data_IF_310143672163
#
_entry.id   IF_310143672163
#
_cell.length_a   1.000
_cell.length_b   1.000
_cell.length_c   1.000
_cell.angle_alpha   90.00
_cell.angle_beta   90.00
_cell.angle_gamma   90.00
#
_symmetry.space_group_name_H-M   'P 1'
#
loop_
_entity.id
_entity.type
_entity.pdbx_description
1 polymer ?
#
# COMPACT_ATOMS: atom_id res chain seq x y z
N UNK A 1 41.73 10.55 -53.51
CA UNK A 1 41.88 10.04 -52.79
C UNK A 1 42.41 10.15 -51.12
N UNK A 2 42.11 11.67 -50.79
CA UNK A 2 42.51 12.19 -49.19
C UNK A 2 41.53 12.25 -48.83
N UNK A 3 40.54 12.05 -48.37
CA UNK A 3 39.40 12.13 -47.61
C UNK A 3 38.98 11.25 -46.73
N UNK A 4 39.09 9.96 -47.35
CA UNK A 4 38.70 8.51 -46.65
C UNK A 4 39.50 8.13 -45.86
N UNK A 5 41.20 8.79 -45.94
CA UNK A 5 42.03 8.02 -44.71
C UNK A 5 42.24 8.79 -43.73
N UNK A 6 41.40 10.11 -43.73
CA UNK A 6 41.15 10.85 -42.50
C UNK A 6 39.53 10.59 -41.65
N UNK A 7 39.06 10.37 -42.31
CA UNK A 7 37.74 9.68 -41.67
C UNK A 7 37.62 8.61 -40.93
N UNK A 8 38.70 7.74 -42.05
CA UNK A 8 38.90 5.94 -40.95
C UNK A 8 39.77 6.20 -40.01
N UNK A 9 40.72 7.11 -40.14
CA UNK A 9 41.53 7.29 -38.96
C UNK A 9 40.89 7.76 -37.45
N UNK A 10 39.86 9.12 -37.91
CA UNK A 10 38.77 9.27 -36.33
C UNK A 10 38.12 8.34 -35.96
N UNK A 11 37.52 7.58 -37.04
CA UNK A 11 37.02 6.17 -36.53
C UNK A 11 37.57 5.46 -35.74
N UNK A 12 39.24 5.15 -36.23
CA UNK A 12 39.28 4.57 -35.39
C UNK A 12 40.12 4.94 -34.10
N UNK A 13 40.41 6.18 -33.99
CA UNK A 13 40.81 6.88 -32.83
C UNK A 13 39.41 6.67 -31.30
N UNK A 14 38.29 7.12 -32.04
CA UNK A 14 36.91 7.32 -31.01
C UNK A 14 37.20 5.75 -30.59
N UNK A 15 37.09 4.84 -31.56
CA UNK A 15 36.93 2.95 -31.29
C UNK A 15 38.15 2.73 -30.16
N UNK A 16 39.63 3.08 -30.23
CA UNK A 16 40.12 2.95 -29.23
C UNK A 16 40.01 3.74 -28.07
N UNK A 17 39.79 4.80 -27.62
CA UNK A 17 39.41 5.64 -26.76
C UNK A 17 38.03 4.76 -26.07
N UNK A 18 37.21 4.82 -26.95
CA UNK A 18 35.60 3.42 -26.17
C UNK A 18 35.91 2.41 -25.79
N UNK A 19 37.13 2.08 -26.19
CA UNK A 19 37.60 0.31 -25.92
C UNK A 19 38.39 0.28 -24.65
N UNK A 20 39.19 1.72 -24.42
CA UNK A 20 40.27 1.67 -23.28
C UNK A 20 39.53 2.69 -22.40
N UNK A 21 38.55 2.25 -21.51
CA UNK A 21 37.66 2.90 -20.66
C UNK A 21 38.89 3.68 -19.39
N UNK A 22 39.40 5.38 -19.74
CA UNK A 22 40.24 5.20 -18.59
C UNK A 22 40.51 5.34 -17.68
N UNK A 23 41.10 4.24 -16.86
CA UNK A 23 41.24 4.35 -15.35
C UNK A 23 39.99 2.99 -15.54
N UNK A 24 40.40 2.05 -15.21
CA UNK A 24 40.34 0.69 -14.37
C UNK A 24 41.22 1.81 -12.87
N UNK A 25 39.68 2.40 -12.12
CA UNK A 25 40.44 1.94 -10.54
C UNK A 25 40.10 1.04 -10.03
N UNK A 26 41.15 0.06 -10.16
CA UNK A 26 40.93 -1.01 -8.90
C UNK A 26 40.66 -0.43 -7.40
N UNK A 27 39.15 -0.23 -7.18
CA UNK A 27 38.71 -0.29 -5.52
C UNK A 27 38.57 -1.67 -5.11
N UNK A 28 39.54 -2.02 -4.25
CA UNK A 28 38.85 -3.45 -3.99
C UNK A 28 37.70 -3.42 -3.26
N UNK A 29 37.05 -4.73 -3.71
CA UNK A 29 35.49 -4.77 -3.49
C UNK A 29 35.39 -5.25 -1.87
N UNK A 30 35.05 -3.57 -1.45
CA UNK A 30 34.48 -3.92 -0.16
C UNK A 30 33.20 -4.22 -0.32
N UNK A 31 32.66 -5.27 0.57
CA UNK A 31 31.42 -5.64 0.68
C UNK A 31 30.82 -4.31 1.07
N UNK A 32 30.83 -3.44 0.58
CA UNK A 32 29.38 -2.55 0.57
C UNK A 32 27.92 -3.42 1.06
N UNK A 33 27.29 -3.02 2.53
CA UNK A 33 25.83 -2.98 2.45
C UNK A 33 25.22 -2.32 1.03
N UNK A 34 24.22 -2.80 0.63
CA UNK A 34 23.55 -1.90 -0.86
C UNK A 34 23.17 -1.12 -0.05
N UNK A 35 23.35 0.30 -0.29
CA UNK A 35 23.21 1.18 -0.13
C UNK A 35 21.23 1.83 -0.17
N UNK A 36 20.30 1.75 0.86
CA UNK A 36 19.09 1.61 0.82
C UNK A 36 18.37 1.90 -0.26
N UNK A 37 18.92 3.35 -0.85
CA UNK A 37 18.59 3.79 -2.25
C UNK A 37 18.81 2.93 -3.88
N UNK A 38 19.64 2.29 -3.49
CA UNK A 38 19.99 0.86 -4.52
C UNK A 38 19.29 -0.08 -4.77
N UNK A 39 18.64 -0.90 -3.31
CA UNK A 39 17.62 -1.01 -3.02
C UNK A 39 16.56 -1.56 -3.70
N UNK A 40 15.99 -0.26 -3.32
CA UNK A 40 14.47 0.74 -3.46
C UNK A 40 14.64 1.11 -4.89
N UNK A 41 15.98 1.40 -5.92
CA UNK A 41 15.69 1.78 -6.91
C UNK A 41 15.49 0.16 -7.71
N UNK A 42 16.33 -0.42 -7.30
CA UNK A 42 16.11 -2.18 -7.54
C UNK A 42 15.08 -2.72 -7.54
N UNK A 43 14.15 -2.25 -6.49
CA UNK A 43 12.44 -2.46 -6.37
C UNK A 43 11.95 -1.76 -7.00
N UNK A 44 11.88 -0.37 -7.55
CA UNK A 44 11.03 0.50 -8.65
C UNK A 44 11.44 -0.11 -10.14
N UNK A 45 12.68 -0.55 -9.90
CA UNK A 45 12.76 -1.09 -11.34
C UNK A 45 12.26 -2.68 -11.92
N UNK A 46 12.17 -3.41 -10.82
CA UNK A 46 11.62 -4.84 -10.95
C UNK A 46 10.19 -4.82 -10.87
N UNK A 47 9.33 -3.61 -10.57
CA UNK A 47 8.00 -3.73 -10.64
C UNK A 47 7.43 -3.15 -12.14
N UNK A 48 8.32 -2.05 -12.66
CA UNK A 48 8.59 -1.84 -14.04
C UNK A 48 8.57 -2.68 -14.84
N UNK A 49 9.72 -3.78 -14.44
CA UNK A 49 9.68 -5.22 -15.58
C UNK A 49 8.77 -5.92 -15.38
N UNK A 50 8.56 -6.29 -14.15
CA UNK A 50 6.98 -7.15 -14.11
C UNK A 50 5.80 -6.36 -14.84
N UNK A 51 5.36 -5.54 -14.84
CA UNK A 51 4.66 -4.49 -15.48
C UNK A 51 4.82 -5.03 -17.24
N UNK A 52 5.97 -4.40 -17.78
CA UNK A 52 6.39 -4.50 -19.29
C UNK A 52 6.49 -5.62 -19.31
N UNK A 53 6.57 -7.39 -18.63
CA UNK A 53 6.91 -8.33 -19.35
C UNK A 53 4.99 -8.83 -19.60
N UNK A 54 4.47 -8.63 -18.56
CA UNK A 54 2.78 -8.97 -18.20
C UNK A 54 2.44 -8.24 -19.76
N UNK A 55 2.45 -6.93 -19.97
CA UNK A 55 1.97 -6.16 -20.97
C UNK A 55 2.69 -6.76 -22.35
N UNK A 56 3.48 -7.65 -22.60
CA UNK A 56 4.26 -7.88 -23.85
C UNK A 56 4.99 -6.61 -24.30
N UNK A 57 5.36 -5.77 -23.50
CA UNK A 57 6.42 -4.60 -23.95
C UNK A 57 7.48 -5.01 -24.18
N UNK A 58 8.04 -6.38 -25.63
CA UNK A 58 9.19 -6.90 -25.17
C UNK A 58 10.36 -5.73 -25.72
N UNK A 59 10.10 -4.72 -26.81
CA UNK A 59 10.55 -4.04 -27.09
C UNK A 59 11.76 -2.86 -25.96
N UNK A 60 10.44 -2.25 -25.18
CA UNK A 60 10.62 -1.41 -24.21
C UNK A 60 11.35 -2.29 -23.43
N UNK A 61 10.53 -3.48 -23.04
CA UNK A 61 11.73 -4.27 -22.07
C UNK A 61 13.16 -4.61 -22.50
N UNK A 62 13.77 -4.92 -23.49
CA UNK A 62 15.10 -4.71 -23.75
C UNK A 62 16.03 -4.04 -23.87
N UNK A 63 15.19 -2.86 -23.67
CA UNK A 63 15.85 -1.43 -23.79
C UNK A 63 16.04 -0.95 -22.33
N UNK A 64 15.06 -1.71 -21.77
CA UNK A 64 15.03 -1.00 -19.99
C UNK A 64 16.10 -1.81 -19.44
N UNK A 65 16.38 -3.02 -19.51
CA UNK A 65 17.94 -3.45 -18.68
C UNK A 65 18.58 -2.71 -18.47
N UNK A 66 19.48 -2.51 -20.02
CA UNK A 66 20.52 -2.05 -19.65
C UNK A 66 20.49 -0.87 -19.56
N UNK A 67 19.76 0.31 -19.89
CA UNK A 67 19.34 1.42 -19.34
C UNK A 67 19.27 2.00 -18.15
N UNK A 68 18.24 1.06 -16.90
CA UNK A 68 17.99 0.68 -15.76
C UNK A 68 19.35 0.07 -14.83
N UNK A 69 20.18 -0.95 -15.49
CA UNK A 69 21.53 -1.10 -14.85
C UNK A 69 20.77 -2.50 -14.49
N UNK A 70 19.56 -2.89 -14.34
CA UNK A 70 19.08 -4.24 -13.99
C UNK A 70 19.19 -5.39 -14.66
N UNK A 71 20.26 -6.25 -13.93
CA UNK A 71 20.41 -7.73 -14.21
C UNK A 71 19.09 -8.73 -14.33
N UNK A 72 18.75 -9.39 -14.90
CA UNK A 72 17.72 -10.00 -15.15
C UNK A 72 17.60 -11.27 -13.56
N UNK A 73 18.53 -11.75 -13.68
CA UNK A 73 18.95 -12.35 -12.22
C UNK A 73 18.90 -11.74 -10.45
N UNK A 74 18.56 -10.31 -11.03
CA UNK A 74 18.23 -9.31 -10.18
C UNK A 74 17.47 -9.00 -9.91
N UNK A 75 16.15 -9.13 -10.62
CA UNK A 75 14.51 -8.43 -10.31
C UNK A 75 13.87 -8.97 -9.26
N UNK A 76 13.25 -8.55 -8.08
CA UNK A 76 12.95 -9.22 -7.11
C UNK A 76 11.17 -9.79 -7.96
N UNK A 77 11.27 -10.68 -6.93
CA UNK A 77 9.82 -11.52 -6.57
C UNK A 77 8.64 -10.64 -6.06
N UNK A 78 7.74 -11.01 -6.39
CA UNK A 78 6.52 -10.41 -5.87
C UNK A 78 6.28 -10.74 -4.14
N UNK A 79 7.23 -11.67 -4.12
CA UNK A 79 7.49 -11.83 -2.46
C UNK A 79 8.44 -11.04 -1.81
N UNK A 80 9.87 -10.82 -2.42
CA UNK A 80 10.70 -9.70 -2.00
C UNK A 80 9.82 -8.69 -1.83
N UNK A 81 9.16 -8.10 -2.72
CA UNK A 81 8.62 -6.56 -3.10
C UNK A 81 7.50 -6.55 -1.67
N UNK A 82 6.54 -7.48 -1.59
CA UNK A 82 5.66 -7.68 -0.20
C UNK A 82 6.40 -7.16 0.87
N UNK A 83 7.44 -8.13 0.93
CA UNK A 83 8.58 -7.67 2.52
C UNK A 83 9.04 -6.43 2.77
N UNK A 84 9.56 -5.56 1.25
CA UNK A 84 10.20 -5.06 1.08
C UNK A 84 9.84 -3.61 1.65
N UNK A 85 8.76 -3.90 1.19
CA UNK A 85 7.14 -2.74 1.11
C UNK A 85 6.28 -2.97 2.66
N UNK A 86 6.49 -3.73 3.73
CA UNK A 86 6.91 -4.43 4.72
C UNK A 86 5.22 -4.61 4.70
N UNK A 87 4.27 -5.50 3.98
CA UNK A 87 3.35 -5.81 4.20
C UNK A 87 2.89 -7.30 4.68
N UNK A 88 2.48 -6.92 5.53
CA UNK A 88 2.30 -8.53 6.80
C UNK A 88 1.51 -9.07 6.04
N UNK A 89 2.37 -10.86 5.94
CA UNK A 89 1.54 -11.63 5.25
C UNK A 89 0.26 -12.40 5.88
N UNK A 90 -0.48 -11.67 7.32
CA UNK A 90 -1.23 -11.40 8.17
C UNK A 90 -2.51 -10.74 7.48
N UNK A 91 -1.97 -9.59 6.94
CA UNK A 91 -2.74 -8.83 6.27
C UNK A 91 -3.86 -9.21 5.49
N UNK A 92 -5.06 -8.78 5.05
CA UNK A 92 -5.83 -8.64 4.14
C UNK A 92 -5.36 -8.42 2.55
N UNK A 93 -4.69 -7.20 2.47
CA UNK A 93 -4.38 -6.37 1.42
C UNK A 93 -3.20 -7.94 0.86
N UNK A 94 -2.06 -8.54 1.86
CA UNK A 94 -0.85 -9.38 1.07
C UNK A 94 -2.27 -10.63 0.93
N UNK A 95 -3.18 -11.35 1.00
CA UNK A 95 -3.92 -12.35 0.74
C UNK A 95 -4.50 -11.88 -0.53
N UNK A 96 -5.21 -10.62 -0.84
CA UNK A 96 -5.64 -9.90 -2.14
C UNK A 96 -4.38 -10.05 -3.14
N UNK A 97 -3.61 -9.62 -2.66
CA UNK A 97 -2.06 -9.14 -3.58
C UNK A 97 -1.66 -10.73 -4.19
N UNK A 98 -1.81 -11.86 -2.77
CA UNK A 98 -1.19 -12.77 -3.59
C UNK A 98 -2.12 -14.21 -4.19
N UNK A 99 -3.31 -13.76 -3.61
CA UNK A 99 -4.77 -14.63 -3.96
C UNK A 99 -5.00 -14.35 -5.97
N UNK A 100 -4.83 -13.26 -6.31
CA UNK A 100 -4.65 -12.74 -7.95
C UNK A 100 -3.99 -13.12 -8.54
N UNK A 101 -2.48 -13.89 -8.03
CA UNK A 101 -1.54 -14.13 -8.83
C UNK A 101 -1.87 -15.39 -9.43
N UNK A 102 -3.07 -15.90 -9.21
CA UNK A 102 -3.46 -17.28 -9.79
C UNK A 102 -4.66 -16.59 -10.72
N UNK A 103 -5.53 -15.90 -10.91
CA UNK A 103 -6.42 -15.32 -12.00
C UNK A 103 -6.76 -14.82 -12.91
N UNK A 104 -5.32 -13.62 -12.78
CA UNK A 104 -5.14 -12.47 -14.01
C UNK A 104 -4.46 -12.70 -14.34
N UNK A 105 -4.13 -13.45 -15.77
CA UNK A 105 -2.63 -13.15 -16.67
C UNK A 105 -2.39 -11.88 -17.30
N UNK A 106 -3.16 -10.54 -17.50
CA UNK A 106 -2.89 -9.37 -17.78
C UNK A 106 -2.80 -8.60 -17.42
N UNK A 107 -3.14 -8.20 -15.89
CA UNK A 107 -2.27 -7.22 -15.25
C UNK A 107 -1.14 -7.68 -14.39
N UNK A 108 -0.22 -6.94 -14.63
CA UNK A 108 1.38 -6.58 -13.47
C UNK A 108 0.70 -6.32 -12.35
N UNK A 109 1.84 -7.06 -11.39
CA UNK A 109 1.55 -6.74 -9.77
C UNK A 109 1.50 -5.43 -9.70
N UNK A 110 2.42 -4.35 -10.06
CA UNK A 110 2.31 -2.60 -10.33
C UNK A 110 0.61 -2.55 -10.05
N UNK A 111 0.14 -2.66 -11.12
CA UNK A 111 -1.21 -2.94 -11.34
C UNK A 111 -2.45 -3.13 -10.27
N UNK A 112 -1.98 -4.15 -9.54
CA UNK A 112 -2.75 -4.83 -8.88
C UNK A 112 -2.54 -4.09 -7.73
N UNK A 113 -1.51 -3.75 -7.00
CA UNK A 113 -1.08 -3.20 -6.06
C UNK A 113 -1.58 -1.95 -5.70
N UNK A 114 -1.97 -0.92 -7.00
CA UNK A 114 -2.25 0.44 -6.90
C UNK A 114 -4.11 -0.08 -6.76
N UNK A 115 -4.40 -0.60 -7.55
CA UNK A 115 -6.42 -0.96 -7.12
C UNK A 115 -5.96 -1.40 -5.78
N UNK A 116 -5.54 -2.40 -5.53
CA UNK A 116 -6.08 -2.85 -4.29
C UNK A 116 -5.72 -1.47 -2.65
N UNK A 117 -4.88 -0.90 -3.10
CA UNK A 117 -4.35 0.63 -2.28
C UNK A 117 -5.66 1.47 -2.00
N UNK A 118 -5.94 1.48 -3.49
CA UNK A 118 -7.09 2.36 -3.89
C UNK A 118 -8.62 2.00 -3.48
N UNK A 119 -8.89 0.73 -3.80
CA UNK A 119 -10.17 -0.42 -2.98
C UNK A 119 -10.35 0.33 -1.54
N UNK A 120 -8.52 -0.03 -1.11
CA UNK A 120 -8.79 -0.18 1.08
C UNK A 120 -8.88 1.52 1.20
N UNK A 121 -8.15 2.43 0.34
CA UNK A 121 -8.60 3.88 0.82
C UNK A 121 -10.39 4.19 0.87
N UNK A 122 -10.71 3.90 -0.63
CA UNK A 122 -12.18 4.24 -0.54
C UNK A 122 -13.10 3.17 0.34
N UNK A 123 -12.64 2.13 1.20
CA UNK A 123 -13.41 1.27 2.32
C UNK A 123 -13.10 1.97 3.45
N UNK A 124 -12.12 2.77 4.07
CA UNK A 124 -11.27 3.13 4.83
C UNK A 124 -12.16 4.78 4.83
N UNK A 125 -12.33 5.51 4.13
CA UNK A 125 -13.52 6.53 4.01
C UNK A 125 -14.56 6.07 4.15
N UNK A 126 -15.28 4.90 3.74
CA UNK A 126 -16.92 4.40 4.07
C UNK A 126 -16.66 4.45 5.59
N UNK A 127 -15.82 3.37 6.37
CA UNK A 127 -15.73 3.13 7.77
C UNK A 127 -15.84 4.47 8.51
N UNK A 128 -14.93 5.35 8.37
CA UNK A 128 -14.76 6.06 9.22
C UNK A 128 -16.05 7.22 9.29
N UNK A 129 -16.96 6.59 8.65
CA UNK A 129 -18.42 7.23 8.70
C UNK A 129 -19.31 6.48 9.38
N UNK A 130 -18.91 5.49 10.22
CA UNK A 130 -19.62 4.50 10.82
C UNK A 130 -19.49 4.94 12.23
N UNK A 131 -20.12 6.14 12.30
CA UNK A 131 -19.71 5.90 13.75
C UNK A 131 -19.96 4.99 14.98
N UNK A 132 -19.13 4.72 15.89
CA UNK A 132 -18.90 3.40 17.31
C UNK A 132 -21.18 3.32 17.28
N UNK A 133 -21.17 1.65 17.40
CA UNK A 133 -21.72 0.98 18.05
C UNK A 133 -21.26 -0.16 17.96
N UNK A 134 -20.71 -0.69 19.26
CA UNK A 134 -19.89 -1.93 19.65
C UNK A 134 -21.29 -2.92 20.10
N UNK A 135 -20.97 -3.92 18.80
CA UNK A 135 -21.92 -5.31 18.71
C UNK A 135 -22.61 -5.43 19.63
N UNK A 136 -23.84 -4.95 20.29
CA UNK A 136 -24.55 -5.68 21.40
C UNK A 136 -25.18 -6.71 20.43
N UNK A 137 -25.46 -7.53 21.35
CA UNK A 137 -26.16 -9.03 21.00
C UNK A 137 -27.74 -8.49 20.40
N UNK A 138 -28.81 -9.18 19.83
CA UNK A 138 -30.10 -8.85 19.71
C UNK A 138 -30.76 -8.97 20.84
N UNK A 139 -30.37 -8.22 22.05
CA UNK A 139 -31.36 -8.22 22.88
C UNK A 139 -32.20 -6.66 22.94
N UNK A 140 -33.01 -6.64 22.37
CA UNK A 140 -33.95 -5.49 22.43
C UNK A 140 -34.67 -5.39 22.93
N UNK A 141 -34.12 -4.82 24.49
CA UNK A 141 -34.31 -3.64 25.43
C UNK A 141 -34.72 -2.55 24.31
N UNK A 142 -36.03 -2.20 23.72
CA UNK A 142 -36.73 -0.91 23.23
C UNK A 142 -36.20 0.44 23.35
N UNK A 143 -35.41 1.01 23.34
CA UNK A 143 -34.75 2.50 23.82
C UNK A 143 -36.07 3.22 24.16
N UNK A 144 -37.07 2.86 23.18
CA UNK A 144 -37.95 3.64 23.55
C UNK A 144 -38.58 3.05 25.31
N UNK A 145 -38.61 1.99 25.33
CA UNK A 145 -38.89 1.23 26.72
C UNK A 145 -38.47 2.06 27.52
N UNK A 146 -36.75 1.98 27.60
CA UNK A 146 -35.91 2.53 28.68
C UNK A 146 -36.28 4.12 29.12
N UNK A 147 -36.66 4.79 27.91
CA UNK A 147 -36.70 6.23 28.12
C UNK A 147 -38.45 5.68 28.88
N UNK A 148 -39.22 5.47 28.43
CA UNK A 148 -40.65 5.68 29.32
C UNK A 148 -40.67 4.98 30.65
N UNK A 149 -39.37 3.74 30.66
CA UNK A 149 -39.45 3.34 32.32
C UNK A 149 -39.15 4.67 33.53
N UNK A 150 -38.27 5.33 33.15
CA UNK A 150 -37.75 6.58 33.24
C UNK A 150 -38.53 7.83 33.74
N UNK A 151 -39.30 7.94 32.86
CA UNK A 151 -40.73 9.26 32.58
C UNK A 151 -41.30 8.51 33.73
N UNK A 152 -42.09 7.14 33.98
CA UNK A 152 -42.76 6.88 34.71
C UNK A 152 -42.12 6.78 35.98
N UNK A 153 -41.66 6.47 36.49
CA UNK A 153 -40.70 6.45 37.54
C UNK A 153 -40.17 7.66 38.10
N UNK A 154 -40.20 9.02 37.58
CA UNK A 154 -40.30 10.02 37.62
C UNK A 154 -41.22 10.77 38.10
N UNK A 155 -42.56 10.58 37.46
CA UNK A 155 -43.92 10.80 37.90
C UNK A 155 -44.18 10.38 38.40
N UNK A 156 -43.98 9.22 39.48
CA UNK A 156 -44.24 8.32 40.18
C UNK A 156 -43.92 9.06 41.45
N UNK A 157 -42.72 9.27 41.37
CA UNK A 157 -41.72 9.98 42.60
C UNK A 157 -42.46 11.43 42.77
N UNK A 158 -42.61 12.73 41.75
CA UNK A 158 -43.08 13.61 41.59
C UNK A 158 -44.77 13.41 42.17
N UNK A 159 -45.79 12.25 42.00
CA UNK A 159 -46.69 12.30 42.55
C UNK A 159 -46.67 11.91 43.89
N UNK A 160 -45.64 11.27 44.72
CA UNK A 160 -45.39 10.85 45.87
C UNK A 160 -44.92 12.02 46.84
N UNK A 161 -44.02 12.68 46.20
CA UNK A 161 -43.73 13.92 46.50
C UNK A 161 -44.53 14.70 46.82
N UNK A 162 -46.00 15.18 46.28
CA UNK A 162 -46.74 15.88 46.19
C UNK A 162 -47.88 15.56 47.56
N UNK A 163 -48.07 14.31 47.59
CA UNK A 163 -49.06 13.48 48.16
C UNK A 163 -48.18 13.61 49.51
N UNK A 164 -47.16 13.78 49.80
CA UNK A 164 -46.49 13.98 51.23
C UNK A 164 -46.31 15.53 51.77
N UNK A 165 -46.33 16.10 50.98
CA UNK A 165 -46.30 17.67 51.60
C UNK A 165 -47.62 18.21 51.30
N UNK A 166 -48.60 17.74 50.65
CA UNK A 166 -50.16 17.96 51.33
C UNK A 166 -50.02 17.82 52.58
N UNK A 167 -50.21 16.05 52.97
CA UNK A 167 -50.27 15.72 53.71
C UNK A 167 -49.18 16.58 55.34
N UNK A 168 -48.07 16.85 54.98
CA UNK A 168 -47.57 17.26 56.35
C UNK A 168 -47.95 18.66 56.64
N UNK A 169 -48.49 19.51 55.48
CA UNK A 169 -49.63 20.62 55.46
C UNK A 169 -50.52 20.95 56.58
N UNK A 170 -51.80 19.71 56.18
CA UNK A 170 -52.72 19.01 56.65
C UNK A 170 -52.34 18.87 58.23
N UNK A 171 -51.05 18.54 58.60
CA UNK A 171 -50.83 17.87 60.03
C UNK A 171 -50.71 19.22 60.69
N UNK A 172 -50.27 20.30 60.77
CA UNK A 172 -49.82 21.53 60.95
C UNK A 172 -50.88 22.64 61.44
N UNK A 173 -52.47 21.94 61.15
CA UNK A 173 -53.15 22.91 61.63
C UNK A 173 -53.79 21.92 63.00
#
# INVERSE_FOLDING_TARGET
>A
MSGVKEETQLRNQLIHELKHPVLSREYPVRPVLPEPDSVLVTASNSLVVDHLQRAGYEYSLSVFYPECGLDKDKVFSTRDLLQLMKISPRSSLYKSLTSSIQNDNQKGFLMKLLIELSDHHAQRERCDADTQTSSSPPYRESLVEKMQMIDDEYASLQSIQKFTCEALCLSRV
#
